data_IF_919882971212
#
_entry.id   IF_919882971212
#
_cell.length_a   1.000
_cell.length_b   1.000
_cell.length_c   1.000
_cell.angle_alpha   90.00
_cell.angle_beta   90.00
_cell.angle_gamma   90.00
#
_symmetry.space_group_name_H-M   'P 1'
#
loop_
_entity.id
_entity.type
_entity.pdbx_description
1 polymer ?
#
# COMPACT_ATOMS: atom_id res chain seq x y z
N UNK A 1 14.69 -5.48 -18.74
CA UNK A 1 15.59 -6.12 -17.03
C UNK A 1 14.45 -5.75 -16.26
N UNK A 2 13.66 -6.11 -15.63
CA UNK A 2 12.17 -5.33 -15.21
C UNK A 2 12.56 -5.24 -13.97
N UNK A 3 13.40 -3.92 -13.13
CA UNK A 3 13.93 -3.75 -12.04
C UNK A 3 12.87 -2.64 -11.74
N UNK A 4 11.49 -3.20 -11.44
CA UNK A 4 10.30 -2.37 -10.58
C UNK A 4 11.00 -2.38 -9.66
N UNK A 5 10.61 -1.37 -8.76
CA UNK A 5 10.83 -1.83 -7.06
C UNK A 5 9.75 -2.69 -6.37
N UNK A 6 8.64 -2.36 -7.13
CA UNK A 6 7.62 -3.50 -6.58
C UNK A 6 8.06 -4.96 -6.08
N UNK A 7 8.88 -5.36 -7.47
CA UNK A 7 9.30 -7.01 -7.45
C UNK A 7 10.40 -7.05 -6.64
N UNK A 8 11.14 -5.54 -6.14
CA UNK A 8 12.65 -5.94 -5.09
C UNK A 8 12.11 -6.85 -4.27
N UNK A 9 12.41 -7.83 -3.49
CA UNK A 9 12.63 -8.44 -1.88
C UNK A 9 12.42 -7.27 -0.90
N UNK A 10 12.87 -5.68 -1.02
CA UNK A 10 13.36 -4.87 -0.07
C UNK A 10 11.60 -4.65 -0.07
N UNK A 11 11.03 -4.70 -1.28
CA UNK A 11 9.55 -3.83 -0.69
C UNK A 11 8.75 -4.95 -0.33
N UNK A 12 8.85 -6.06 -0.89
CA UNK A 12 7.91 -7.10 -0.06
C UNK A 12 8.60 -7.17 1.28
N UNK A 13 9.05 -6.96 2.07
CA UNK A 13 9.77 -7.42 3.08
C UNK A 13 9.27 -5.98 3.74
N UNK A 14 9.56 -4.40 3.64
CA UNK A 14 9.14 -3.62 3.90
C UNK A 14 8.01 -3.39 4.46
N UNK A 15 6.93 -3.88 3.18
CA UNK A 15 5.30 -4.43 3.34
C UNK A 15 5.08 -5.18 4.36
N UNK A 16 5.66 -6.21 4.41
CA UNK A 16 5.19 -7.73 5.64
C UNK A 16 5.45 -6.93 6.81
N UNK A 17 6.63 -6.04 7.16
CA UNK A 17 7.01 -5.51 7.94
C UNK A 17 6.18 -3.99 8.63
N UNK A 18 4.98 -3.84 7.94
CA UNK A 18 4.22 -2.97 8.30
C UNK A 18 3.49 -3.89 9.23
N UNK A 19 3.66 -2.62 10.58
CA UNK A 19 2.87 -3.37 11.91
C UNK A 19 1.32 -4.55 12.12
N UNK A 20 0.23 -3.41 10.91
CA UNK A 20 -1.25 -4.70 10.83
C UNK A 20 -0.26 -6.00 9.96
N UNK A 21 0.26 -5.82 9.41
CA UNK A 21 0.79 -7.24 8.64
C UNK A 21 1.72 -8.22 9.14
N UNK A 22 2.62 -7.61 9.91
CA UNK A 22 3.48 -8.37 11.16
C UNK A 22 2.88 -8.50 12.33
N UNK A 23 1.91 -8.09 12.58
CA UNK A 23 1.06 -8.84 13.56
C UNK A 23 0.46 -9.27 13.30
N UNK A 24 -0.63 -9.39 12.41
CA UNK A 24 -1.35 -10.58 11.63
C UNK A 24 -0.82 -12.41 11.12
N UNK A 25 0.55 -11.60 10.80
CA UNK A 25 1.49 -12.50 10.50
C UNK A 25 2.32 -13.44 11.64
N UNK A 26 2.22 -12.85 12.75
CA UNK A 26 2.97 -13.40 14.06
C UNK A 26 1.78 -13.81 14.45
N UNK A 27 0.86 -13.36 14.93
CA UNK A 27 -0.64 -14.71 15.30
C UNK A 27 -1.02 -15.72 14.24
N UNK A 28 -0.91 -15.53 12.93
CA UNK A 28 -0.72 -16.90 12.05
C UNK A 28 0.26 -18.07 12.73
N UNK A 29 1.70 -17.41 13.14
CA UNK A 29 2.99 -17.92 13.50
C UNK A 29 2.71 -19.02 15.12
N UNK A 30 2.02 -17.95 16.25
CA UNK A 30 1.66 -18.29 16.98
C UNK A 30 0.58 -19.54 17.08
N UNK A 31 -0.02 -19.09 16.54
CA UNK A 31 -1.60 -20.30 16.24
C UNK A 31 -1.11 -21.48 15.97
N UNK A 32 -0.15 -21.91 15.78
CA UNK A 32 0.65 -23.15 15.40
C UNK A 32 -0.22 -24.06 14.42
N UNK A 33 -1.25 -23.41 13.48
CA UNK A 33 -1.71 -23.48 12.79
C UNK A 33 -2.32 -22.75 11.78
N UNK A 34 -1.08 -22.45 10.58
CA UNK A 34 -2.24 -21.92 9.43
C UNK A 34 -3.31 -22.29 8.60
N UNK A 35 -4.20 -21.74 9.43
CA UNK A 35 -5.70 -21.95 8.75
C UNK A 35 -5.94 -21.32 7.86
N UNK A 36 -6.78 -21.51 6.72
CA UNK A 36 -7.63 -20.99 5.37
C UNK A 36 -7.86 -19.93 5.53
N UNK A 37 -8.57 -19.30 7.22
CA UNK A 37 -9.27 -17.98 7.65
C UNK A 37 -8.84 -17.35 7.99
N UNK A 38 -7.19 -17.47 8.59
CA UNK A 38 -5.85 -16.57 8.92
C UNK A 38 -5.15 -16.25 7.97
N UNK A 39 -5.22 -17.24 6.97
CA UNK A 39 -4.36 -16.64 5.17
C UNK A 39 -5.56 -15.71 4.55
N UNK A 40 -6.38 -16.35 4.81
CA UNK A 40 -7.42 -15.22 3.81
C UNK A 40 -7.18 -13.44 4.61
N UNK A 41 -7.20 -13.41 6.38
CA UNK A 41 -7.49 -12.50 6.68
C UNK A 41 -5.87 -11.50 6.69
N UNK A 42 -4.98 -12.08 6.17
CA UNK A 42 -3.73 -11.72 5.71
C UNK A 42 -3.85 -11.19 4.44
N UNK A 43 -4.53 -11.66 3.69
CA UNK A 43 -4.97 -11.64 2.18
C UNK A 43 -5.36 -10.07 1.80
N UNK A 44 -6.65 -10.05 3.26
CA UNK A 44 -7.69 -9.10 3.22
C UNK A 44 -6.16 -7.71 3.74
N UNK A 45 -5.93 -7.94 4.29
CA UNK A 45 -5.27 -6.77 5.41
C UNK A 45 -4.32 -5.84 4.53
N UNK A 46 -3.34 -7.09 3.38
CA UNK A 46 -2.11 -6.99 2.89
C UNK A 46 -2.73 -6.38 1.55
N UNK A 47 -4.19 -6.78 1.26
CA UNK A 47 -4.96 -5.96 0.53
C UNK A 47 -5.78 -4.44 0.78
N UNK A 48 -6.12 -4.57 1.88
CA UNK A 48 -6.59 -2.99 2.46
C UNK A 48 -5.33 -2.09 2.46
N UNK A 49 -4.27 -2.75 2.55
CA UNK A 49 -3.24 -1.91 3.06
C UNK A 49 -2.64 -1.16 1.60
N UNK A 50 -2.32 -1.78 1.02
CA UNK A 50 -2.32 -1.31 -1.09
C UNK A 50 -3.04 -0.64 -1.55
N UNK A 51 -4.72 -0.55 -1.19
CA UNK A 51 -5.84 0.50 -1.48
C UNK A 51 -5.10 1.41 -0.51
N UNK A 52 -5.00 1.37 0.50
CA UNK A 52 -4.46 2.76 1.71
C UNK A 52 -3.74 3.93 0.80
N UNK A 53 -2.43 3.09 0.57
CA UNK A 53 -1.36 3.70 0.15
C UNK A 53 -1.50 4.39 -1.70
N UNK A 54 -2.33 3.19 -2.64
CA UNK A 54 -2.67 3.76 -3.52
C UNK A 54 -3.69 5.07 -3.25
N UNK A 55 -4.82 5.23 -3.08
CA UNK A 55 -5.84 6.30 -2.39
C UNK A 55 -4.77 7.15 -2.25
N UNK A 56 -3.70 7.12 -1.07
CA UNK A 56 -3.41 8.52 -0.49
C UNK A 56 -2.61 9.01 -1.60
N UNK A 57 -1.96 8.47 -2.54
CA UNK A 57 -1.12 8.76 -3.47
C UNK A 57 -2.04 9.01 -4.61
N UNK A 58 -3.39 8.63 -4.84
CA UNK A 58 -4.33 9.01 -5.68
C UNK A 58 -5.02 10.27 -5.23
N UNK A 59 -4.89 10.45 -4.04
CA UNK A 59 -5.97 12.07 -3.35
C UNK A 59 -4.92 13.05 -3.84
N UNK A 60 -3.33 12.60 -3.26
CA UNK A 60 -2.39 13.77 -3.46
C UNK A 60 -1.96 14.32 -4.40
N UNK A 61 -2.19 13.20 -6.18
CA UNK A 61 -2.21 13.27 -7.53
C UNK A 61 -3.29 14.58 -7.71
N UNK A 62 -4.65 14.17 -6.94
CA UNK A 62 -5.25 15.40 -7.67
C UNK A 62 -5.52 16.35 -6.93
N UNK A 63 -4.80 16.74 -5.99
CA UNK A 63 -4.78 17.65 -5.55
C UNK A 63 -3.86 18.74 -6.06
N UNK A 64 -2.57 17.99 -6.76
CA UNK A 64 -1.42 18.51 -7.30
C UNK A 64 -1.73 18.84 -8.59
N UNK A 65 -3.02 18.61 -9.26
CA UNK A 65 -3.65 18.69 -10.92
C UNK A 65 -4.57 20.06 -10.84
N UNK A 66 -5.53 20.47 -9.16
CA UNK A 66 -5.72 21.52 -8.86
C UNK A 66 -5.14 22.53 -9.47
N UNK A 67 -4.10 22.55 -8.18
CA UNK A 67 -3.31 23.35 -7.84
C UNK A 67 -2.60 24.10 -9.39
N UNK A 68 -2.44 23.01 -9.67
CA UNK A 68 -1.61 23.41 -11.47
C UNK A 68 -2.82 24.22 -12.46
N UNK A 69 -4.38 23.60 -11.95
CA UNK A 69 -5.14 24.17 -13.26
C UNK A 69 -5.32 25.55 -12.59
N UNK A 70 -5.19 25.84 -11.29
CA UNK A 70 -5.61 26.87 -10.74
C UNK A 70 -4.31 28.35 -11.51
N UNK A 71 -3.29 27.82 -11.34
CA UNK A 71 -1.83 28.26 -11.53
C UNK A 71 -2.07 29.00 -13.29
N UNK A 72 -2.28 28.02 -14.10
CA UNK A 72 -2.39 28.03 -15.10
C UNK A 72 -3.22 29.05 -15.85
N UNK A 73 -4.37 29.24 -15.11
CA UNK A 73 -5.37 30.16 -15.14
C UNK A 73 -4.94 31.39 -14.54
N UNK A 74 -3.93 31.64 -14.08
CA UNK A 74 -3.34 33.02 -14.22
C UNK A 74 -2.78 33.76 -14.64
N UNK A 75 -1.69 32.79 -15.64
CA UNK A 75 -0.33 32.56 -16.00
C UNK A 75 -0.95 33.17 -17.45
N UNK A 76 -2.12 33.06 -18.25
CA UNK A 76 -2.97 33.63 -19.39
C UNK A 76 -3.93 34.84 -19.11
N UNK A 77 -3.80 35.76 -18.00
CA UNK A 77 -4.57 36.79 -18.25
C UNK A 77 -3.14 37.83 -18.15
#
# INVERSE_FOLDING_TARGET
MDNDPKTSMRYVLSYLMTPEVASALTNCFLSSSVNEKSLAELYDIATQGYFHVVRDKLIKRNRRKQEQNSQDHFDFQ
#
